data_IF_471457465833
#
_entry.id   IF_471457465833
#
_cell.length_a   1.000
_cell.length_b   1.000
_cell.length_c   1.000
_cell.angle_alpha   90.00
_cell.angle_beta   90.00
_cell.angle_gamma   90.00
#
_symmetry.space_group_name_H-M   'P 1'
#
loop_
_entity.id
_entity.type
_entity.pdbx_description
1 polymer ?
#
# COMPACT_ATOMS: atom_id res chain seq x y z
N UNK A 1 -18.64 -1.73 17.09
CA UNK A 1 -19.93 -3.27 16.60
C UNK A 1 -19.15 -3.92 15.68
N UNK A 2 -17.94 -3.97 15.21
CA UNK A 2 -17.18 -4.69 14.18
C UNK A 2 -16.70 -5.68 15.22
N UNK A 3 -15.56 -5.31 15.81
CA UNK A 3 -14.89 -5.99 17.00
C UNK A 3 -15.35 -7.15 17.87
N UNK A 4 -16.74 -6.46 18.53
CA UNK A 4 -17.79 -7.32 19.10
C UNK A 4 -18.20 -8.54 17.96
N UNK A 5 -18.28 -8.85 17.31
CA UNK A 5 -19.20 -9.39 16.14
C UNK A 5 -17.77 -10.45 15.99
N UNK A 6 -16.96 -9.95 15.87
CA UNK A 6 -15.61 -10.69 15.61
C UNK A 6 -14.91 -11.56 16.44
N UNK A 7 -15.26 -11.21 17.84
CA UNK A 7 -14.91 -11.71 19.37
C UNK A 7 -15.80 -12.67 19.36
N UNK A 8 -16.88 -12.64 18.78
CA UNK A 8 -18.32 -13.73 18.85
C UNK A 8 -17.97 -14.79 18.19
N UNK A 9 -17.56 -14.36 16.81
CA UNK A 9 -17.21 -15.55 16.04
C UNK A 9 -16.61 -16.29 16.44
N UNK A 10 -15.13 -15.67 16.60
CA UNK A 10 -13.88 -16.37 17.48
C UNK A 10 -14.16 -17.28 18.64
N UNK A 11 -15.02 -17.06 19.34
CA UNK A 11 -15.51 -17.69 20.69
C UNK A 11 -16.50 -18.81 20.25
N UNK A 12 -17.05 -19.13 18.90
CA UNK A 12 -17.88 -19.96 18.34
C UNK A 12 -16.66 -21.03 17.78
N UNK A 13 -15.50 -20.58 17.43
CA UNK A 13 -14.84 -21.57 16.86
C UNK A 13 -13.55 -20.74 17.12
N UNK A 14 -12.79 -21.38 18.39
CA UNK A 14 -11.43 -20.94 18.22
C UNK A 14 -10.31 -21.21 17.27
N UNK A 15 -9.99 -21.55 16.41
CA UNK A 15 -9.39 -21.81 15.52
C UNK A 15 -8.59 -20.94 14.98
N UNK A 16 -7.11 -21.19 14.54
CA UNK A 16 -6.42 -20.48 13.97
C UNK A 16 -6.84 -19.58 12.95
N UNK A 17 -7.14 -20.36 12.15
CA UNK A 17 -7.72 -19.53 10.60
C UNK A 17 -8.95 -18.35 11.16
N UNK A 18 -9.89 -18.83 12.49
CA UNK A 18 -11.06 -17.59 12.53
C UNK A 18 -9.68 -15.85 13.22
N UNK A 19 -8.82 -16.39 13.83
CA UNK A 19 -7.77 -15.22 14.38
C UNK A 19 -7.40 -14.51 13.09
N UNK A 20 -6.84 -15.32 12.16
CA UNK A 20 -5.92 -14.44 10.92
C UNK A 20 -7.30 -13.34 10.56
N UNK A 21 -8.26 -14.12 10.34
CA UNK A 21 -9.46 -13.60 9.27
C UNK A 21 -9.79 -12.46 10.34
N UNK A 22 -10.34 -12.53 11.90
CA UNK A 22 -10.47 -11.46 12.63
C UNK A 22 -9.92 -10.23 11.95
N UNK A 23 -7.84 -10.62 11.73
CA UNK A 23 -6.75 -9.75 12.77
C UNK A 23 -7.13 -8.85 10.80
N UNK A 24 -7.34 -9.81 9.48
CA UNK A 24 -7.07 -9.24 8.39
C UNK A 24 -8.18 -8.00 8.08
N UNK A 25 -10.02 -8.67 8.38
CA UNK A 25 -10.53 -7.95 8.36
C UNK A 25 -10.81 -6.41 9.02
N UNK A 26 -9.93 -6.42 10.48
CA UNK A 26 -9.57 -4.92 10.83
C UNK A 26 -8.54 -4.34 10.19
N UNK A 27 -7.41 -5.08 9.80
CA UNK A 27 -6.34 -4.54 8.84
C UNK A 27 -7.07 -4.11 7.61
N UNK A 28 -7.91 -4.50 6.59
CA UNK A 28 -8.70 -4.34 5.45
C UNK A 28 -9.46 -2.78 6.01
N UNK A 29 -10.40 -2.77 7.05
CA UNK A 29 -11.14 -1.78 7.23
C UNK A 29 -10.46 -0.48 7.93
N UNK A 30 -8.95 -0.84 8.38
CA UNK A 30 -8.00 0.32 8.62
C UNK A 30 -8.89 1.19 10.14
N UNK A 31 -9.56 0.26 11.08
CA UNK A 31 -10.50 0.55 12.30
C UNK A 31 -9.43 0.23 13.31
N UNK A 32 -8.57 -0.80 13.54
CA UNK A 32 -8.28 -1.06 14.57
C UNK A 32 -6.63 -1.94 14.51
N UNK A 33 -5.45 -1.39 14.28
CA UNK A 33 -4.43 -2.16 14.26
C UNK A 33 -4.25 -2.41 15.19
N UNK A 34 -4.20 -2.55 16.44
CA UNK A 34 -3.61 -2.81 17.88
C UNK A 34 -4.29 -3.76 17.67
N UNK A 35 -5.94 -4.20 17.94
CA UNK A 35 -6.33 -5.62 17.91
C UNK A 35 -6.34 -6.36 16.79
N UNK A 36 -5.99 -5.86 15.21
CA UNK A 36 -6.05 -6.96 14.28
C UNK A 36 -4.18 -7.81 14.47
N UNK A 37 -3.44 -6.98 15.19
CA UNK A 37 -1.88 -7.42 15.50
C UNK A 37 -2.54 -8.38 16.99
N UNK A 38 -3.12 -8.06 17.88
CA UNK A 38 -3.79 -8.85 19.03
C UNK A 38 -4.37 -10.35 18.03
N UNK A 39 -5.28 -10.31 17.26
CA UNK A 39 -6.07 -11.85 17.14
C UNK A 39 -4.61 -11.91 15.60
N UNK A 40 -3.85 -11.19 14.85
CA UNK A 40 -3.04 -11.69 14.33
C UNK A 40 -2.27 -12.89 15.01
N UNK A 41 -1.50 -12.37 16.27
CA UNK A 41 -0.33 -12.48 17.00
C UNK A 41 -0.92 -14.20 17.79
N UNK A 42 -2.42 -13.91 18.17
CA UNK A 42 -3.09 -15.56 18.67
C UNK A 42 -3.56 -16.38 17.65
N UNK A 43 -3.44 -15.94 16.29
CA UNK A 43 -3.78 -17.08 15.20
C UNK A 43 -2.76 -17.52 14.81
N UNK A 44 -1.14 -16.62 14.82
CA UNK A 44 0.21 -17.17 14.73
C UNK A 44 0.48 -18.38 15.21
N UNK A 45 0.05 -17.92 16.81
CA UNK A 45 0.37 -18.77 18.17
C UNK A 45 -0.38 -20.39 17.72
N UNK A 46 -1.44 -20.23 18.03
CA UNK A 46 -2.03 -21.24 17.56
C UNK A 46 -1.85 -22.45 16.61
N UNK A 47 -1.12 -21.36 15.18
CA UNK A 47 -1.17 -22.18 14.13
C UNK A 47 0.74 -23.02 14.18
N UNK A 48 1.44 -22.05 15.19
CA UNK A 48 2.66 -22.86 15.54
C UNK A 48 2.36 -23.72 16.28
N UNK A 49 1.72 -24.35 17.39
CA UNK A 49 1.31 -25.65 17.77
C UNK A 49 0.84 -26.19 16.56
N UNK A 50 -0.36 -26.23 15.87
CA UNK A 50 -0.86 -27.31 14.72
C UNK A 50 0.20 -27.40 13.94
N UNK A 51 1.23 -26.52 13.74
CA UNK A 51 2.68 -27.07 12.46
C UNK A 51 1.50 -26.41 11.13
N UNK A 52 1.14 -25.22 11.24
CA UNK A 52 0.43 -24.35 10.14
C UNK A 52 0.71 -23.89 9.63
N UNK A 53 2.22 -23.74 8.90
CA UNK A 53 3.15 -22.80 8.77
C UNK A 53 3.11 -21.80 7.34
N UNK A 54 2.05 -22.18 6.69
CA UNK A 54 1.28 -21.06 5.70
C UNK A 54 0.62 -20.05 6.60
N UNK A 55 -0.23 -20.66 7.59
CA UNK A 55 -1.05 -19.08 8.01
C UNK A 55 -0.03 -18.32 9.06
N UNK A 56 0.92 -18.87 9.68
CA UNK A 56 2.20 -18.48 10.11
C UNK A 56 2.88 -17.55 9.71
N UNK A 57 2.84 -17.94 8.39
CA UNK A 57 3.33 -16.81 6.90
C UNK A 57 2.39 -15.55 6.82
N UNK A 58 0.97 -15.73 6.55
CA UNK A 58 0.12 -15.08 5.96
C UNK A 58 -0.35 -13.76 7.38
N UNK A 59 -0.26 -14.27 8.89
CA UNK A 59 -0.29 -13.10 10.05
C UNK A 59 1.11 -12.58 9.85
N UNK A 60 2.26 -12.64 9.98
CA UNK A 60 3.39 -12.65 9.70
C UNK A 60 3.52 -11.17 8.96
N UNK A 61 2.83 -11.12 7.60
CA UNK A 61 2.56 -10.43 6.71
C UNK A 61 2.09 -9.18 7.35
N UNK A 62 0.82 -9.78 7.39
CA UNK A 62 -0.15 -8.78 7.88
C UNK A 62 0.17 -7.53 9.09
N UNK A 63 0.98 -8.70 9.98
CA UNK A 63 1.25 -8.11 11.44
C UNK A 63 2.30 -6.51 10.74
N UNK A 64 3.37 -6.87 9.75
CA UNK A 64 4.16 -6.14 9.09
C UNK A 64 3.42 -4.82 8.19
N UNK A 65 1.99 -5.39 7.51
CA UNK A 65 1.68 -4.31 6.93
C UNK A 65 0.92 -3.33 7.88
N UNK A 66 0.39 -3.97 9.35
CA UNK A 66 -0.14 -3.06 10.26
C UNK A 66 0.60 -1.84 10.90
N UNK A 67 1.81 -2.47 11.23
CA UNK A 67 3.18 -1.30 11.63
C UNK A 67 3.20 -1.05 10.68
N UNK A 68 3.27 -0.84 8.98
CA UNK A 68 4.08 -0.12 7.73
C UNK A 68 2.77 0.88 7.70
N UNK A 69 1.48 0.87 8.34
CA UNK A 69 0.37 1.54 8.52
C UNK A 69 0.67 2.82 9.22
N UNK A 70 1.31 2.24 10.67
CA UNK A 70 1.43 2.63 11.62
C UNK A 70 2.63 3.75 11.73
N UNK A 71 3.36 3.47 10.38
CA UNK A 71 4.70 4.05 10.42
C UNK A 71 5.96 3.40 11.07
N UNK A 72 5.37 2.34 12.15
CA UNK A 72 6.36 1.76 12.86
C UNK A 72 7.71 1.09 12.29
N UNK A 73 8.53 1.55 11.18
CA UNK A 73 9.54 0.72 10.56
C UNK A 73 10.42 -0.10 11.63
N UNK A 74 10.83 0.20 12.03
CA UNK A 74 11.34 -1.42 13.12
C UNK A 74 10.31 -2.76 13.33
N UNK A 75 9.59 -2.42 13.71
CA UNK A 75 8.79 -3.10 14.03
C UNK A 75 8.03 -4.54 12.65
N UNK A 76 7.65 -3.11 11.76
CA UNK A 76 7.59 -3.56 10.21
C UNK A 76 8.41 -4.77 9.56
N UNK A 77 10.10 -4.19 9.97
CA UNK A 77 10.71 -4.68 9.18
C UNK A 77 11.39 -6.25 10.32
N UNK A 78 11.12 -6.02 11.32
CA UNK A 78 11.48 -7.31 12.24
C UNK A 78 10.29 -8.45 11.63
N UNK A 79 8.98 -7.87 11.51
CA UNK A 79 7.79 -9.30 11.06
C UNK A 79 8.14 -9.44 9.35
N UNK A 80 8.52 -8.41 8.80
CA UNK A 80 8.39 -8.91 7.24
C UNK A 80 9.78 -9.54 7.06
N UNK A 81 11.08 -9.20 8.21
CA UNK A 81 12.26 -10.50 8.56
C UNK A 81 11.74 -11.99 8.71
N UNK A 82 10.63 -12.04 9.77
CA UNK A 82 10.28 -13.70 9.98
C UNK A 82 9.65 -13.92 8.82
N UNK A 83 8.96 -12.92 8.12
CA UNK A 83 7.65 -13.67 7.29
C UNK A 83 8.55 -13.91 6.11
N UNK A 84 9.97 -13.27 5.58
CA UNK A 84 10.94 -13.61 4.35
C UNK A 84 11.54 -15.18 4.75
N UNK A 85 11.68 -15.19 5.63
CA UNK A 85 12.54 -16.73 6.67
C UNK A 85 11.49 -17.91 5.80
N UNK A 86 9.74 -17.62 6.63
CA UNK A 86 9.20 -18.52 6.66
C UNK A 86 8.86 -18.68 5.00
N UNK A 87 8.62 -17.58 4.04
CA UNK A 87 8.70 -17.70 2.49
C UNK A 87 9.55 -18.33 1.85
N UNK A 88 10.81 -18.29 2.47
CA UNK A 88 11.83 -19.12 1.77
C UNK A 88 12.17 -20.17 2.45
N UNK A 89 11.61 -20.90 3.56
CA UNK A 89 11.49 -22.06 4.18
C UNK A 89 10.47 -23.04 3.33
N UNK A 90 9.66 -21.88 2.77
CA UNK A 90 7.75 -23.10 2.29
C UNK A 90 8.50 -22.80 1.23
N UNK A 91 9.30 -22.36 0.78
CA UNK A 91 9.74 -22.00 -1.11
C UNK A 91 8.90 -21.26 -1.82
N UNK A 92 7.90 -20.01 -1.44
CA UNK A 92 7.06 -18.87 -1.72
C UNK A 92 7.53 -18.26 -2.42
N UNK A 93 8.05 -18.07 -3.53
CA UNK A 93 8.72 -17.09 -4.34
C UNK A 93 7.67 -15.79 -4.31
N UNK A 94 6.35 -16.54 -4.92
CA UNK A 94 5.90 -14.89 -4.85
C UNK A 94 5.15 -14.21 -4.06
N UNK A 95 5.28 -14.97 -2.68
CA UNK A 95 4.91 -14.48 -1.70
C UNK A 95 5.87 -13.47 -1.20
N UNK A 96 7.54 -13.78 -1.53
CA UNK A 96 8.28 -13.24 -1.03
C UNK A 96 8.85 -11.96 -1.79
N UNK A 97 8.25 -11.83 -2.94
CA UNK A 97 8.29 -10.32 -3.74
C UNK A 97 7.26 -9.82 -2.77
N UNK A 98 5.68 -9.95 -2.77
CA UNK A 98 5.50 -9.18 -2.45
C UNK A 98 5.56 -8.77 -0.82
N UNK A 99 6.14 -9.35 -0.15
CA UNK A 99 7.09 -9.19 1.18
C UNK A 99 7.97 -7.65 0.47
N UNK A 100 8.89 -7.94 -0.53
CA UNK A 100 9.71 -6.92 -0.63
C UNK A 100 9.07 -5.89 -1.35
N UNK A 101 7.96 -5.81 -1.75
CA UNK A 101 6.98 -4.89 -2.79
C UNK A 101 6.40 -4.40 -1.46
N UNK A 102 6.23 -4.57 -0.26
CA UNK A 102 5.49 -3.67 0.67
C UNK A 102 6.09 -3.30 1.60
N UNK A 103 7.62 -3.78 1.56
CA UNK A 103 8.95 -3.29 2.39
C UNK A 103 9.29 -1.60 1.69
N UNK A 104 9.50 -1.76 0.62
CA UNK A 104 9.94 -1.00 -0.49
C UNK A 104 8.70 0.27 -0.91
N UNK A 105 7.58 -0.21 -1.06
CA UNK A 105 6.62 0.71 -1.05
C UNK A 105 6.28 1.52 0.32
N UNK A 106 6.47 1.08 1.76
CA UNK A 106 6.73 1.46 2.77
C UNK A 106 7.85 2.57 2.91
N UNK A 107 8.88 2.33 1.94
CA UNK A 107 10.05 3.21 2.11
C UNK A 107 9.90 4.21 1.31
N UNK A 108 9.12 4.39 0.10
CA UNK A 108 7.92 5.44 -0.55
C UNK A 108 7.72 6.28 0.24
N UNK A 109 6.05 5.76 0.93
CA UNK A 109 5.68 6.24 2.34
C UNK A 109 6.07 7.28 2.42
N UNK A 110 7.73 7.08 3.49
CA UNK A 110 7.87 7.51 5.00
C UNK A 110 9.50 8.33 4.03
N UNK A 111 9.49 8.81 2.72
CA UNK A 111 10.19 9.72 1.85
C UNK A 111 11.38 8.82 1.75
N UNK A 112 12.14 7.70 2.39
CA UNK A 112 12.92 7.10 1.86
C UNK A 112 13.61 6.76 0.48
N UNK A 113 13.14 7.53 -0.01
CA UNK A 113 12.48 7.21 -1.82
C UNK A 113 14.34 6.63 -2.20
N UNK A 114 15.85 7.10 -1.62
CA UNK A 114 16.95 5.78 -2.05
C UNK A 114 16.90 4.62 -2.17
N UNK A 115 17.03 4.64 -0.93
CA UNK A 115 16.27 2.58 -0.69
C UNK A 115 15.30 2.21 -1.48
N UNK A 116 14.00 2.45 -1.44
CA UNK A 116 13.00 2.43 -2.47
C UNK A 116 13.16 2.39 -3.94
N UNK A 117 13.87 3.84 -4.79
CA UNK A 117 14.76 3.51 -5.83
C UNK A 117 15.66 2.02 -6.22
N UNK A 118 16.65 1.65 -5.23
CA UNK A 118 17.67 0.98 -5.29
C UNK A 118 17.35 -0.59 -5.24
N UNK A 119 15.89 -0.50 -5.10
CA UNK A 119 14.90 -1.99 -5.08
C UNK A 119 13.82 -1.78 -6.29
N UNK A 120 13.28 -0.76 -6.30
CA UNK A 120 12.05 -0.73 -7.95
C UNK A 120 13.13 -0.31 -8.83
N UNK A 121 14.07 -0.19 -9.05
CA UNK A 121 15.00 -0.27 -10.46
C UNK A 121 15.52 -1.73 -10.54
N UNK A 122 15.63 -2.27 -9.54
CA UNK A 122 16.41 -3.68 -10.04
C UNK A 122 15.31 -4.95 -9.95
N UNK A 123 14.12 -4.73 -10.32
CA UNK A 123 12.95 -5.57 -10.59
C UNK A 123 12.64 -5.77 -12.27
N UNK A 124 13.64 -7.50 -12.33
CA UNK A 124 13.88 -7.80 -13.31
C UNK A 124 12.43 -7.88 -14.69
N UNK A 125 11.67 -7.94 -14.01
CA UNK A 125 10.10 -8.28 -14.31
C UNK A 125 8.94 -7.39 -13.12
N UNK A 126 8.96 -5.94 -13.72
CA UNK A 126 7.99 -5.18 -12.88
C UNK A 126 6.87 -5.42 -13.14
N UNK A 127 5.69 -5.15 -11.84
CA UNK A 127 4.40 -5.08 -12.35
C UNK A 127 4.49 -3.49 -12.05
N UNK A 128 2.95 -3.34 -12.60
CA UNK A 128 2.74 -1.83 -13.29
C UNK A 128 2.92 -1.14 -11.62
N UNK A 129 2.26 -1.32 -10.31
CA UNK A 129 2.65 -1.12 -9.13
C UNK A 129 4.18 -0.53 -8.70
N UNK A 130 5.26 -2.31 -9.18
CA UNK A 130 6.63 -1.33 -8.94
C UNK A 130 7.20 -0.30 -9.95
N UNK A 131 6.30 -0.39 -11.38
CA UNK A 131 7.13 1.21 -12.49
C UNK A 131 5.98 2.00 -11.23
N UNK A 132 5.06 2.05 -10.65
CA UNK A 132 4.80 3.28 -10.37
C UNK A 132 5.77 3.63 -9.24
N UNK A 133 5.95 2.84 -7.72
CA UNK A 133 6.69 3.47 -6.98
C UNK A 133 8.06 3.91 -7.99
N UNK A 134 8.81 3.02 -8.78
CA UNK A 134 9.71 3.36 -9.25
C UNK A 134 9.34 5.22 -9.84
N UNK A 135 8.26 5.75 -10.31
CA UNK A 135 8.17 7.07 -11.15
C UNK A 135 8.16 8.02 -10.14
N UNK A 136 7.86 7.74 -8.78
CA UNK A 136 7.53 8.39 -7.92
C UNK A 136 9.04 8.47 -7.17
N UNK A 137 10.10 7.31 -6.99
CA UNK A 137 11.24 7.52 -6.94
C UNK A 137 11.98 8.77 -7.51
N UNK A 138 11.67 8.59 -9.00
CA UNK A 138 12.17 9.62 -9.94
C UNK A 138 12.16 10.34 -9.55
N UNK A 139 10.91 10.80 -9.84
CA UNK A 139 10.07 12.28 -9.69
C UNK A 139 10.73 12.93 -8.09
N UNK A 140 10.80 12.64 -7.01
CA UNK A 140 11.99 12.85 -5.91
C UNK A 140 13.38 13.19 -6.29
N UNK A 141 13.54 12.38 -7.16
CA UNK A 141 15.04 12.65 -7.86
C UNK A 141 15.43 13.24 -8.64
N UNK A 142 14.57 13.92 -8.93
CA UNK A 142 14.59 14.49 -10.85
C UNK A 142 14.96 13.87 -11.67
N UNK A 143 14.95 12.97 -11.92
CA UNK A 143 14.72 11.76 -12.98
C UNK A 143 14.02 11.51 -14.09
N UNK A 144 13.55 12.53 -13.72
CA UNK A 144 12.38 13.28 -15.19
C UNK A 144 12.20 12.01 -16.61
N UNK A 145 13.44 12.01 -16.84
CA UNK A 145 13.05 11.02 -18.33
C UNK A 145 12.98 9.50 -17.85
N UNK A 146 14.08 8.98 -17.08
CA UNK A 146 13.52 7.49 -16.48
C UNK A 146 12.61 7.25 -15.90
N UNK A 147 11.26 8.35 -15.07
CA UNK A 147 10.22 8.00 -14.52
C UNK A 147 9.20 8.35 -15.65
N UNK A 148 9.10 8.83 -16.49
CA UNK A 148 8.37 8.80 -17.42
C UNK A 148 8.37 7.85 -18.74
N UNK A 149 9.70 6.45 -19.09
CA UNK A 149 9.70 5.62 -19.28
C UNK A 149 9.26 4.73 -18.40
N UNK A 150 9.30 4.46 -16.93
CA UNK A 150 8.57 3.76 -16.39
C UNK A 150 6.95 3.25 -16.38
N UNK A 151 6.56 5.03 -16.18
CA UNK A 151 5.03 4.86 -16.75
C UNK A 151 4.82 4.27 -17.86
N UNK A 152 5.50 5.12 -18.81
CA UNK A 152 5.28 4.73 -20.73
C UNK A 152 5.24 2.97 -20.12
N UNK A 153 5.99 2.19 -19.77
CA UNK A 153 6.10 1.16 -19.71
C UNK A 153 4.92 -0.04 -19.03
N UNK A 154 4.64 0.85 -18.05
CA UNK A 154 3.20 0.09 -17.28
C UNK A 154 2.43 0.89 -18.08
N UNK A 155 1.80 1.84 -18.42
CA UNK A 155 1.13 1.67 -19.64
C UNK A 155 0.59 0.93 -20.80
N UNK A 156 1.85 0.44 -21.57
CA UNK A 156 1.54 -0.60 -22.56
C UNK A 156 1.35 -2.22 -21.68
N UNK A 157 1.72 -2.15 -20.65
CA UNK A 157 1.25 -3.21 -19.87
C UNK A 157 -0.22 -3.48 -19.64
N UNK A 158 -0.90 -2.27 -19.65
CA UNK A 158 -2.52 -1.69 -19.14
C UNK A 158 -2.97 -2.10 -20.67
N UNK A 159 -2.35 -2.18 -21.43
CA UNK A 159 -3.01 -1.93 -23.52
C UNK A 159 -3.75 -3.37 -23.43
N UNK A 160 -3.60 -4.34 -23.01
CA UNK A 160 -3.98 -5.49 -23.58
C UNK A 160 -4.89 -6.30 -22.10
N UNK A 161 -5.77 -5.33 -21.59
CA UNK A 161 -7.03 -5.33 -20.68
C UNK A 161 -8.02 -5.07 -21.65
N UNK A 162 -9.23 -5.76 -21.99
CA UNK A 162 -10.64 -5.31 -22.64
C UNK A 162 -11.45 -4.73 -21.48
N UNK A 163 -11.40 -5.28 -20.14
CA UNK A 163 -12.58 -4.69 -19.44
C UNK A 163 -12.23 -3.34 -18.84
N UNK A 164 -12.62 -2.50 -18.56
CA UNK A 164 -12.68 -1.64 -18.11
C UNK A 164 -13.24 -1.21 -16.84
N UNK A 165 -13.26 -2.05 -16.06
CA UNK A 165 -13.59 -2.43 -14.92
C UNK A 165 -12.35 -3.32 -14.28
N UNK A 166 -10.98 -2.90 -15.04
CA UNK A 166 -10.19 -4.20 -14.44
C UNK A 166 -9.14 -3.30 -13.32
N UNK A 167 -8.42 -3.97 -12.41
CA UNK A 167 -7.55 -2.76 -11.37
C UNK A 167 -6.31 -2.64 -12.35
N UNK A 168 -5.95 -3.12 -13.01
CA UNK A 168 -4.71 -3.06 -13.64
C UNK A 168 -5.23 -1.46 -14.37
N UNK A 169 -6.38 -1.29 -14.90
CA UNK A 169 -7.01 -0.08 -15.57
C UNK A 169 -6.38 1.02 -14.14
N UNK A 170 -6.54 0.99 -13.41
CA UNK A 170 -7.00 1.65 -12.18
C UNK A 170 -5.91 2.26 -11.59
N UNK A 171 -4.36 0.96 -11.89
CA UNK A 171 -2.81 1.03 -11.52
C UNK A 171 -2.19 2.29 -12.77
N UNK A 172 -2.72 1.67 -13.64
CA UNK A 172 -2.49 2.83 -14.84
C UNK A 172 -2.91 4.02 -14.72
N UNK A 173 -3.96 4.42 -14.47
CA UNK A 173 -4.42 6.03 -14.10
C UNK A 173 -3.47 6.46 -12.69
N UNK A 174 -2.82 5.81 -11.91
CA UNK A 174 -2.45 5.89 -10.74
C UNK A 174 -0.72 6.59 -11.26
N UNK A 175 -0.32 5.40 -12.60
CA UNK A 175 1.25 5.92 -13.30
C UNK A 175 0.77 7.32 -13.60
N UNK A 176 -0.18 7.17 -14.54
CA UNK A 176 -0.44 8.39 -15.20
C UNK A 176 -0.61 9.96 -14.73
N UNK A 177 -1.12 9.68 -13.01
CA UNK A 177 -1.27 10.75 -12.30
C UNK A 177 0.46 11.13 -12.18
N UNK A 178 1.07 10.37 -11.83
CA UNK A 178 2.75 10.73 -11.47
C UNK A 178 3.20 11.27 -13.24
N UNK A 179 3.05 10.75 -14.02
CA UNK A 179 3.50 10.94 -15.55
C UNK A 179 3.70 12.25 -15.48
N UNK A 180 2.22 12.70 -15.59
CA UNK A 180 1.68 13.98 -15.44
C UNK A 180 2.49 15.22 -14.36
N UNK A 181 2.95 15.09 -13.84
CA UNK A 181 3.54 15.73 -12.27
C UNK A 181 5.04 15.93 -12.89
N UNK A 182 5.34 14.86 -13.71
CA UNK A 182 7.11 14.75 -14.36
C UNK A 182 6.76 15.63 -15.71
N UNK A 183 5.97 15.41 -16.37
CA UNK A 183 5.76 16.48 -17.71
C UNK A 183 5.57 17.50 -17.66
N UNK A 184 4.92 18.20 -16.50
CA UNK A 184 4.17 19.51 -16.19
C UNK A 184 4.63 20.23 -14.71
N UNK A 185 5.19 21.29 -15.01
CA UNK A 185 5.97 21.79 -14.17
C UNK A 185 5.05 22.64 -13.06
N UNK A 186 4.07 23.12 -13.81
CA UNK A 186 2.88 23.59 -13.32
C UNK A 186 1.59 23.24 -13.18
N UNK A 187 2.01 22.08 -13.03
CA UNK A 187 0.32 21.03 -12.76
C UNK A 187 -0.57 21.11 -11.98
N UNK A 188 0.22 21.89 -10.74
CA UNK A 188 -0.83 22.23 -9.63
C UNK A 188 -1.83 23.40 -9.82
N UNK A 189 -1.88 23.93 -11.06
CA UNK A 189 -2.73 25.11 -12.11
C UNK A 189 -3.36 24.73 -12.94
N UNK A 190 -3.33 23.39 -13.20
CA UNK A 190 -3.82 23.38 -14.78
C UNK A 190 -4.92 22.26 -14.09
N UNK A 191 -6.28 22.50 -15.15
CA UNK A 191 -7.45 21.51 -14.73
C UNK A 191 -7.22 20.36 -14.18
N UNK A 192 -6.62 19.88 -15.83
CA UNK A 192 -6.30 18.70 -16.62
C UNK A 192 -6.13 17.48 -15.50
N UNK A 193 -4.54 18.16 -14.81
CA UNK A 193 -4.22 17.62 -13.25
C UNK A 193 -5.30 17.46 -12.05
N UNK A 194 -6.31 17.86 -11.78
CA UNK A 194 -7.47 17.70 -11.30
C UNK A 194 -8.60 16.71 -11.82
N UNK A 195 -8.44 16.63 -12.99
CA UNK A 195 -9.58 15.85 -13.70
C UNK A 195 -8.82 14.46 -13.15
N UNK A 196 -7.54 14.33 -13.67
CA UNK A 196 -7.14 13.22 -12.98
C UNK A 196 -6.72 12.95 -11.55
N UNK A 197 -6.48 13.51 -10.92
CA UNK A 197 -6.48 13.60 -9.55
C UNK A 197 -7.48 12.43 -8.82
N UNK A 198 -8.64 13.73 -8.73
CA UNK A 198 -9.76 13.32 -7.99
C UNK A 198 -10.38 12.14 -8.70
N UNK A 199 -11.02 12.03 -9.80
CA UNK A 199 -11.44 10.86 -9.94
C UNK A 199 -10.72 9.50 -10.10
N UNK A 200 -9.44 9.40 -9.83
CA UNK A 200 -8.25 8.41 -9.86
C UNK A 200 -8.35 8.12 -8.15
N UNK A 201 -8.61 8.57 -7.26
CA UNK A 201 -8.38 8.75 -5.74
C UNK A 201 -9.73 8.38 -5.57
N UNK A 202 -11.02 8.70 -5.86
CA UNK A 202 -12.62 8.55 -5.28
C UNK A 202 -12.69 6.65 -6.05
N UNK A 203 -12.02 6.20 -7.24
CA UNK A 203 -11.81 4.67 -7.98
C UNK A 203 -10.52 3.88 -6.62
N UNK A 204 -9.70 4.66 -6.23
CA UNK A 204 -8.63 3.80 -5.36
C UNK A 204 -9.15 3.65 -4.27
N UNK A 205 -10.60 4.57 -3.43
CA UNK A 205 -10.94 4.48 -1.96
C UNK A 205 -12.18 3.61 -2.32
N UNK A 206 -12.86 3.64 -3.37
CA UNK A 206 -13.97 2.56 -3.68
C UNK A 206 -13.57 1.22 -3.83
N UNK A 207 -12.34 1.29 -4.74
CA UNK A 207 -12.06 -0.46 -4.83
C UNK A 207 -10.37 -1.16 -4.55
N UNK A 208 -10.30 -0.35 -3.83
CA UNK A 208 -8.35 -0.21 -3.72
C UNK A 208 -8.60 -0.54 -1.75
N UNK A 209 -7.91 -1.10 -1.42
CA UNK A 209 -7.64 -1.11 0.07
C UNK A 209 -7.18 0.06 0.68
N UNK A 210 -7.41 0.62 1.65
CA UNK A 210 -7.28 1.89 2.17
C UNK A 210 -5.67 2.45 2.11
N UNK A 211 -5.05 1.34 2.04
CA UNK A 211 -3.33 2.31 1.89
C UNK A 211 -2.97 2.35 0.83
N UNK A 212 -3.87 2.22 -0.30
CA UNK A 212 -3.77 3.11 -1.39
C UNK A 212 -4.47 4.27 -1.38
N UNK A 213 -5.32 4.78 -1.00
CA UNK A 213 -5.95 6.02 -0.76
C UNK A 213 -4.95 6.87 -0.04
N UNK A 214 -4.57 6.51 1.16
CA UNK A 214 -3.50 6.86 2.20
C UNK A 214 -2.37 7.28 1.47
N UNK A 215 -1.69 6.11 0.45
CA UNK A 215 -0.38 6.88 -0.27
C UNK A 215 -0.90 8.05 -1.10
N UNK A 216 -1.70 8.12 -1.67
CA UNK A 216 -2.36 9.61 -2.67
C UNK A 216 -2.30 10.44 -1.67
N UNK A 217 -2.89 10.65 -0.44
CA UNK A 217 -3.34 11.79 0.35
C UNK A 217 -2.31 12.86 0.15
N UNK A 218 -1.21 12.38 0.21
CA UNK A 218 -0.44 13.74 -0.36
C UNK A 218 -0.60 14.30 -1.74
N UNK A 219 -0.84 14.26 -2.44
CA UNK A 219 -1.41 14.93 -3.68
C UNK A 219 -2.41 15.73 -3.83
N UNK A 220 -3.17 14.99 -3.01
CA UNK A 220 -4.52 15.85 -2.44
C UNK A 220 -4.57 16.96 -1.97
N UNK A 221 -3.52 16.48 -1.30
CA UNK A 221 -3.30 17.54 -0.10
C UNK A 221 -2.41 18.75 -0.44
N UNK A 222 -1.79 18.28 -1.53
CA UNK A 222 -0.27 19.86 -1.98
C UNK A 222 -1.49 20.08 -2.82
N UNK A 223 -2.54 19.71 -3.73
CA UNK A 223 -3.56 20.11 -4.48
C UNK A 223 -4.68 20.95 -3.69
N UNK A 224 -4.76 20.83 -2.48
CA UNK A 224 -6.42 21.79 -1.48
C UNK A 224 -5.10 22.67 -1.34
N UNK A 225 -4.04 22.66 -0.79
CA UNK A 225 -3.08 23.51 -0.15
C UNK A 225 -2.81 25.07 -1.45
N UNK A 226 -2.23 24.29 -2.15
CA UNK A 226 -2.27 25.22 -3.55
C UNK A 226 -2.87 26.51 -4.00
N UNK A 227 -4.32 25.58 -3.88
CA UNK A 227 -5.85 26.28 -3.99
C UNK A 227 -5.94 27.09 -2.82
N UNK A 228 -5.45 27.13 -1.76
CA UNK A 228 -5.64 27.84 -0.06
C UNK A 228 -7.36 27.28 0.63
N UNK A 229 -7.59 25.85 -0.73
CA UNK A 229 -8.54 25.33 -0.14
C UNK A 229 -8.40 24.48 1.63
N UNK A 230 -8.23 25.04 2.52
CA UNK A 230 -7.55 24.47 3.70
C UNK A 230 -8.45 23.38 4.70
N UNK A 231 -10.12 24.28 4.62
CA UNK A 231 -11.05 23.47 4.92
C UNK A 231 -10.77 22.04 4.52
N UNK A 232 -10.66 21.68 3.51
CA UNK A 232 -10.82 20.29 2.64
C UNK A 232 -9.37 19.76 3.11
N UNK A 233 -8.50 20.23 2.71
CA UNK A 233 -6.48 19.82 3.52
C UNK A 233 -7.19 19.10 4.97
N UNK A 234 -7.58 19.93 5.86
CA UNK A 234 -7.82 19.62 7.67
C UNK A 234 -8.92 18.23 7.01
N UNK A 235 -9.84 18.71 6.40
CA UNK A 235 -10.56 16.91 6.60
C UNK A 235 -10.04 16.24 6.14
N UNK A 236 -8.66 16.01 5.05
CA UNK A 236 -8.15 15.14 4.63
C UNK A 236 -7.56 14.26 5.70
N UNK A 237 -6.69 15.24 6.41
CA UNK A 237 -5.41 15.30 7.41
C UNK A 237 -6.28 14.44 8.52
N UNK A 238 -7.27 14.99 8.72
CA UNK A 238 -8.29 14.74 9.87
C UNK A 238 -8.73 13.30 9.60
N UNK A 239 -9.36 12.61 8.23
CA UNK A 239 -9.34 11.58 8.21
C UNK A 239 -8.56 10.20 7.94
N UNK A 240 -6.98 10.91 7.48
CA UNK A 240 -6.31 10.07 6.91
C UNK A 240 -4.80 10.39 7.86
N UNK A 241 -4.87 11.23 8.87
CA UNK A 241 -3.63 11.79 9.80
C UNK A 241 -3.32 10.84 10.43
N UNK A 242 -3.67 9.77 10.57
CA UNK A 242 -2.85 8.40 11.67
C UNK A 242 -2.17 8.03 10.41
N UNK A 243 -2.11 7.87 9.31
CA UNK A 243 -1.55 7.48 8.50
C UNK A 243 -0.28 8.26 7.30
N UNK A 244 -0.49 9.54 7.40
CA UNK A 244 0.47 10.69 7.08
C UNK A 244 1.87 11.05 7.67
N UNK A 245 2.99 10.53 7.10
CA UNK A 245 3.93 10.88 7.58
C UNK A 245 4.37 12.79 7.88
N UNK A 246 4.64 12.74 9.64
CA UNK A 246 4.81 14.16 10.20
C UNK A 246 5.98 14.74 9.12
N UNK A 247 5.28 15.70 8.51
CA UNK A 247 6.52 16.19 7.42
C UNK A 247 7.36 17.47 8.58
#
# INVERSE_FOLDING_TARGET
MLQGRLDEAITLLPIPFMYMRAGEILYETGQNYASAISYLQMGYNLAAQEGMAMLMLQCRIIIGNCYSNQQELKNMEREYQIASRLARDLHQTEILKVINYNRASTWVALGSYKKAYDYFSKVEEPAILDLHKLAICCEAYGRKAEGIEAVKRAERMGEFGDDPDDEKQLEVEMCRLVRYRLEHENYLKEEEYEKLLFPCFEKMKARLPVGFAVFHVPYVLEWYTDRRQYKQAYEMVRKYGGFIPVL
#
